data_IF_095076486750
#
_entry.id   IF_095076486750
#
_cell.length_a   1.000
_cell.length_b   1.000
_cell.length_c   1.000
_cell.angle_alpha   90.00
_cell.angle_beta   90.00
_cell.angle_gamma   90.00
#
_symmetry.space_group_name_H-M   'P 1'
#
loop_
_entity.id
_entity.type
_entity.pdbx_description
1 polymer ?
#
# COMPACT_ATOMS: atom_id res chain seq x y z
N UNK A 1 8.49 3.15 -18.35
CA UNK A 1 9.07 4.02 -17.70
C UNK A 1 8.82 4.56 -16.39
N UNK A 2 9.99 4.43 -15.55
CA UNK A 2 10.13 4.31 -14.34
C UNK A 2 9.50 5.33 -13.43
N UNK A 3 8.43 5.43 -12.50
CA UNK A 3 7.39 6.17 -11.69
C UNK A 3 8.02 6.39 -10.69
N UNK A 4 8.48 7.89 -10.43
CA UNK A 4 9.10 8.44 -9.36
C UNK A 4 8.20 8.22 -7.95
N UNK A 5 7.95 7.84 -6.72
CA UNK A 5 7.19 7.71 -5.66
C UNK A 5 6.90 9.14 -5.11
N UNK A 6 7.31 10.04 -5.07
CA UNK A 6 7.50 11.45 -4.70
C UNK A 6 7.08 11.96 -6.20
N UNK A 7 6.71 11.86 -7.04
CA UNK A 7 6.05 12.16 -7.63
C UNK A 7 4.83 11.97 -8.08
N UNK A 8 4.73 10.68 -7.98
CA UNK A 8 3.32 10.02 -7.95
C UNK A 8 2.55 10.60 -6.99
N UNK A 9 3.00 10.79 -5.50
CA UNK A 9 2.32 10.88 -3.96
C UNK A 9 1.83 12.67 -4.54
N UNK A 10 2.70 13.31 -5.09
CA UNK A 10 2.41 14.74 -5.15
C UNK A 10 1.62 14.99 -6.76
N UNK A 11 1.24 13.65 -7.88
CA UNK A 11 0.47 14.15 -8.90
C UNK A 11 -1.00 13.61 -7.88
N UNK A 12 -0.73 12.84 -7.30
CA UNK A 12 -2.63 12.32 -6.23
C UNK A 12 -2.53 13.15 -5.11
N UNK A 13 -1.77 14.20 -4.65
CA UNK A 13 -2.11 15.30 -4.26
C UNK A 13 -2.78 16.69 -5.15
N UNK A 14 -2.49 16.31 -6.26
CA UNK A 14 -2.77 17.14 -7.43
C UNK A 14 -4.06 17.05 -7.96
N UNK A 15 -5.02 15.98 -7.27
CA UNK A 15 -6.14 15.00 -7.73
C UNK A 15 -5.98 14.11 -9.13
N UNK A 16 -4.56 13.63 -9.04
CA UNK A 16 -4.59 12.39 -9.95
C UNK A 16 -5.12 10.78 -9.42
N UNK A 17 -5.91 10.22 -10.31
CA UNK A 17 -5.81 9.08 -9.51
C UNK A 17 -5.01 8.07 -10.96
N UNK A 18 -3.85 7.70 -10.21
CA UNK A 18 -2.76 7.07 -10.59
C UNK A 18 -3.91 5.32 -11.15
N UNK A 19 -2.87 5.24 -12.37
CA UNK A 19 -3.47 3.56 -13.03
C UNK A 19 -2.71 2.76 -12.24
N UNK A 20 -3.14 1.18 -12.13
CA UNK A 20 -2.64 0.03 -11.38
C UNK A 20 -1.32 -0.28 -11.55
N UNK A 21 -0.51 -0.01 -13.01
CA UNK A 21 0.75 -0.16 -13.25
C UNK A 21 1.61 1.27 -12.58
N UNK A 22 1.24 2.17 -12.65
CA UNK A 22 1.73 3.27 -11.75
C UNK A 22 2.19 3.13 -10.27
N UNK A 23 0.27 2.18 -9.56
CA UNK A 23 0.72 1.91 -8.02
C UNK A 23 1.40 0.92 -7.91
N UNK A 24 1.52 -0.01 -9.17
CA UNK A 24 2.57 -1.40 -8.82
C UNK A 24 4.36 -0.95 -8.67
N UNK A 25 4.59 0.20 -9.81
CA UNK A 25 6.04 0.82 -9.99
C UNK A 25 6.01 1.38 -8.85
N UNK A 26 5.60 2.29 -8.08
CA UNK A 26 5.84 3.00 -6.73
C UNK A 26 5.40 2.57 -5.82
N UNK A 27 4.57 1.06 -5.58
CA UNK A 27 4.87 0.36 -4.79
C UNK A 27 6.27 -0.53 -4.51
N UNK A 28 6.89 -1.03 -5.84
CA UNK A 28 8.06 -0.94 -5.92
C UNK A 28 9.29 -0.52 -5.60
N UNK A 29 9.06 0.82 -6.00
CA UNK A 29 10.28 2.02 -5.36
C UNK A 29 9.91 2.27 -4.45
N UNK A 30 8.93 2.32 -3.43
CA UNK A 30 9.00 2.12 -1.84
C UNK A 30 9.70 0.82 -1.26
N UNK A 31 8.93 -0.33 -1.59
CA UNK A 31 9.99 -1.70 -1.22
C UNK A 31 11.43 -1.28 -1.50
N UNK A 32 12.20 -1.11 -2.30
CA UNK A 32 13.71 -0.54 -2.77
C UNK A 32 14.21 0.39 -2.57
N UNK A 33 13.55 1.44 -2.07
CA UNK A 33 13.75 2.80 -1.56
C UNK A 33 13.85 3.58 -0.03
N UNK A 34 12.32 2.72 0.38
CA UNK A 34 11.75 3.49 1.88
C UNK A 34 12.88 3.13 2.88
N UNK A 35 14.04 2.86 3.32
CA UNK A 35 15.05 3.05 3.89
C UNK A 35 15.68 4.39 3.87
N UNK A 36 15.78 4.90 2.43
CA UNK A 36 16.66 6.33 2.41
C UNK A 36 15.96 7.35 2.44
N UNK A 37 14.01 7.21 2.17
CA UNK A 37 13.56 8.55 1.99
C UNK A 37 12.32 8.28 3.35
N UNK A 38 12.21 7.79 4.55
CA UNK A 38 11.22 7.39 5.02
C UNK A 38 10.77 8.48 5.51
N UNK A 39 11.41 9.61 5.76
CA UNK A 39 10.74 11.23 6.50
C UNK A 39 10.07 11.86 5.04
N UNK A 40 10.09 11.57 3.50
CA UNK A 40 9.77 12.09 2.97
C UNK A 40 7.84 11.60 2.83
N UNK A 41 8.35 10.13 2.06
CA UNK A 41 7.45 9.86 2.25
C UNK A 41 5.91 9.39 3.35
N UNK A 42 6.24 9.40 4.36
CA UNK A 42 5.87 9.76 5.66
C UNK A 42 5.43 10.65 6.30
N UNK A 43 5.77 12.09 5.46
CA UNK A 43 5.24 13.56 5.81
C UNK A 43 3.39 13.30 5.87
N UNK A 44 3.41 14.26 6.35
CA UNK A 44 2.19 15.21 6.44
C UNK A 44 1.65 15.10 5.69
N UNK A 45 2.24 15.85 4.29
CA UNK A 45 1.71 16.37 3.52
C UNK A 45 1.44 15.38 2.07
N UNK A 46 2.05 14.00 2.75
CA UNK A 46 1.97 12.73 1.38
C UNK A 46 1.36 11.95 2.10
N UNK A 47 0.37 11.84 3.43
CA UNK A 47 -0.05 10.97 3.94
C UNK A 47 -1.57 10.55 3.13
N UNK A 48 -2.23 11.08 2.95
CA UNK A 48 -3.43 10.74 2.08
C UNK A 48 -3.28 10.12 1.05
N UNK A 49 -2.02 10.76 0.07
CA UNK A 49 -1.54 10.12 -1.29
C UNK A 49 -0.97 8.49 -1.33
N UNK A 50 -0.02 8.51 -0.04
CA UNK A 50 0.26 7.40 0.08
C UNK A 50 -0.69 6.04 0.86
N UNK A 51 -1.72 6.85 1.37
CA UNK A 51 -2.77 5.90 1.66
C UNK A 51 -3.46 5.28 0.84
N UNK A 52 -3.44 6.28 -0.50
CA UNK A 52 -4.74 5.64 -1.21
C UNK A 52 -3.72 4.70 -2.11
N UNK A 53 -2.37 4.75 -2.52
CA UNK A 53 -1.40 4.33 -2.84
C UNK A 53 -1.24 2.48 -2.25
N UNK A 54 -1.36 2.90 -0.90
CA UNK A 54 -1.47 1.57 0.07
C UNK A 54 -2.73 1.10 -0.43
N UNK A 55 -4.15 1.76 -0.01
CA UNK A 55 -5.04 0.84 -0.01
C UNK A 55 -5.13 0.30 -1.68
N UNK A 56 -4.90 0.47 -2.89
CA UNK A 56 -5.46 0.36 -3.85
C UNK A 56 -3.85 -0.95 -4.02
N UNK A 57 -2.86 -1.00 -3.75
CA UNK A 57 -2.05 -1.84 -3.66
C UNK A 57 -2.19 -3.14 -2.17
N UNK A 58 -3.35 -2.57 -1.75
CA UNK A 58 -4.07 -3.68 -0.56
C UNK A 58 -5.33 -5.00 -1.24
N UNK A 59 -5.92 -4.19 -2.45
CA UNK A 59 -7.34 -4.34 -3.26
C UNK A 59 -6.58 -5.15 -3.92
N UNK A 60 -4.98 -4.94 -4.79
CA UNK A 60 -4.20 -5.69 -5.83
C UNK A 60 -4.19 -6.70 -5.21
N UNK A 61 -3.66 -7.01 -4.00
CA UNK A 61 -2.91 -7.55 -3.51
C UNK A 61 -1.38 -7.59 -4.01
N UNK A 62 -0.90 -6.27 -4.25
CA UNK A 62 0.49 -6.08 -4.31
C UNK A 62 1.59 -6.75 -3.90
N UNK A 63 2.35 -7.57 -3.97
CA UNK A 63 3.46 -8.32 -3.35
C UNK A 63 4.53 -7.28 -2.84
N UNK A 64 4.96 -6.80 -3.54
CA UNK A 64 6.21 -5.58 -3.34
C UNK A 64 5.56 -4.65 -1.74
N UNK A 65 4.62 -4.29 -1.68
CA UNK A 65 3.57 -3.85 -0.85
C UNK A 65 3.60 -4.67 0.26
N UNK A 66 3.16 -5.37 0.38
CA UNK A 66 3.20 -6.49 1.38
C UNK A 66 4.14 -7.01 2.22
N UNK A 67 5.60 -7.21 0.83
CA UNK A 67 7.29 -7.02 1.42
C UNK A 67 6.92 -6.04 1.70
N UNK A 68 6.68 -5.11 1.56
CA UNK A 68 7.55 -3.60 2.47
C UNK A 68 7.35 -3.43 3.81
N UNK A 69 5.49 -4.06 3.74
CA UNK A 69 5.05 -4.06 5.15
C UNK A 69 5.93 -5.30 6.06
N UNK A 70 6.41 -6.34 5.82
CA UNK A 70 7.16 -7.56 6.58
C UNK A 70 8.85 -6.59 6.84
N UNK A 71 9.33 -5.78 6.14
CA UNK A 71 10.51 -4.98 6.12
C UNK A 71 10.37 -3.77 6.93
N UNK A 72 9.41 -2.99 7.20
CA UNK A 72 9.36 -1.77 7.69
C UNK A 72 7.87 -1.57 8.37
N UNK A 73 8.23 -1.28 9.81
CA UNK A 73 7.35 -1.25 10.94
C UNK A 73 6.87 0.13 10.67
N UNK A 74 7.34 1.34 10.16
CA UNK A 74 6.62 2.47 10.08
C UNK A 74 5.25 2.74 9.00
N UNK A 75 5.89 1.72 8.06
CA UNK A 75 5.21 1.48 6.53
C UNK A 75 3.61 0.70 6.58
N UNK A 76 3.96 -0.29 7.63
CA UNK A 76 3.09 -1.72 8.18
C UNK A 76 1.86 -0.95 8.94
N UNK A 77 2.12 0.03 9.54
CA UNK A 77 1.64 1.02 10.90
C UNK A 77 0.63 1.66 9.91
N UNK A 78 1.29 2.71 8.61
CA UNK A 78 0.44 3.02 7.75
C UNK A 78 -0.70 2.32 7.10
N UNK A 79 -0.45 1.11 6.48
CA UNK A 79 -1.22 -0.18 5.97
C UNK A 79 -1.77 -0.06 6.76
N UNK A 80 -1.86 -0.89 8.52
CA UNK A 80 -2.97 -1.47 9.02
C UNK A 80 -3.90 0.21 9.23
N UNK A 81 -3.24 1.17 9.29
CA UNK A 81 -4.52 2.39 9.81
C UNK A 81 -5.19 2.59 8.35
N UNK A 82 -4.65 2.07 7.26
CA UNK A 82 -5.51 1.99 5.93
C UNK A 82 -5.99 1.07 5.95
N UNK A 83 -5.99 -0.27 6.13
CA UNK A 83 -7.03 -1.52 6.49
C UNK A 83 -8.21 -0.78 7.37
N UNK A 84 -7.79 0.15 8.62
CA UNK A 84 -8.91 0.35 9.47
C UNK A 84 -9.80 1.28 9.10
N UNK A 85 -9.74 1.86 7.49
CA UNK A 85 -10.52 2.90 6.93
C UNK A 85 -11.40 2.00 6.07
N UNK A 86 -10.92 1.17 5.48
CA UNK A 86 -11.79 0.16 4.71
C UNK A 86 -12.98 -0.32 4.81
N UNK A 87 -14.00 -0.38 3.91
CA UNK A 87 -15.03 -1.12 4.20
C UNK A 87 -15.32 -2.60 4.27
N UNK A 88 -16.38 -3.29 4.39
CA UNK A 88 -16.16 -4.56 4.70
C UNK A 88 -16.46 -5.17 3.01
N UNK A 89 -16.88 -4.43 2.53
CA UNK A 89 -16.68 -4.70 0.93
C UNK A 89 -15.26 -4.78 -0.07
N UNK A 90 -14.76 -3.60 0.33
CA UNK A 90 -12.77 -3.62 0.17
C UNK A 90 -12.00 -4.74 0.99
N UNK A 91 -12.73 -5.08 1.65
CA UNK A 91 -11.68 -5.90 2.58
C UNK A 91 -11.89 -7.18 2.51
N UNK A 92 -13.36 -8.14 1.70
CA UNK A 92 -13.82 -9.28 0.96
C UNK A 92 -13.31 -8.96 -0.23
N UNK A 93 -13.14 -8.15 -1.05
CA UNK A 93 -12.28 -7.93 -2.22
C UNK A 93 -10.66 -8.15 -1.92
N UNK A 94 -10.05 -7.30 -1.36
CA UNK A 94 -8.60 -7.81 -1.29
C UNK A 94 -8.35 -9.13 -0.72
N UNK A 95 -9.25 -9.93 0.35
CA UNK A 95 -8.92 -10.97 0.76
C UNK A 95 -8.49 -12.24 -0.33
N UNK A 96 -10.03 -12.38 -1.76
CA UNK A 96 -9.51 -12.76 -2.18
C UNK A 96 -8.64 -12.61 -2.87
N UNK A 97 -7.99 -11.51 -3.88
CA UNK A 97 -6.80 -11.48 -3.89
C UNK A 97 -5.35 -11.79 -3.53
N UNK A 98 -5.60 -11.72 -1.91
CA UNK A 98 -4.97 -12.19 -1.26
C UNK A 98 -4.42 -13.33 -1.02
N UNK A 99 -5.85 -14.74 -0.74
CA UNK A 99 -5.88 -15.70 -0.92
C UNK A 99 -5.14 -16.27 -2.21
N UNK A 100 -5.57 -15.84 -3.55
CA UNK A 100 -4.89 -16.17 -4.99
C UNK A 100 -3.63 -16.28 -5.00
N UNK A 101 -3.07 -14.96 -4.09
CA UNK A 101 -1.10 -14.91 -4.11
C UNK A 101 -0.75 -15.47 -3.00
N UNK A 102 -1.60 -16.34 -2.14
CA UNK A 102 -0.63 -16.89 -1.24
C UNK A 102 0.09 -15.73 -0.23
N UNK A 103 -0.94 -14.75 -0.17
CA UNK A 103 -0.07 -13.81 0.93
C UNK A 103 -0.75 -13.23 2.15
N UNK A 104 -1.77 -14.43 2.53
CA UNK A 104 -2.52 -14.47 4.21
C UNK A 104 -1.36 -14.88 5.01
N UNK A 105 -0.33 -15.34 5.11
CA UNK A 105 0.86 -15.53 5.85
C UNK A 105 1.54 -14.55 6.47
N UNK A 106 1.50 -13.38 5.35
CA UNK A 106 2.22 -11.72 5.64
C UNK A 106 1.43 -11.47 6.84
N UNK A 107 2.10 -10.81 7.55
CA UNK A 107 1.58 -9.12 8.52
C UNK A 107 0.23 -8.66 8.15
N UNK A 108 0.80 -8.31 7.07
CA UNK A 108 -0.73 -6.99 6.57
C UNK A 108 -1.58 -8.41 6.00
N UNK A 109 -1.64 -9.48 5.06
CA UNK A 109 -2.48 -10.21 4.96
C UNK A 109 -2.92 -10.76 6.21
N UNK A 110 -2.36 -11.67 7.24
CA UNK A 110 -2.91 -11.78 8.40
C UNK A 110 -3.52 -10.67 9.05
N UNK A 111 -3.13 -10.00 8.87
CA UNK A 111 -3.84 -8.75 10.06
C UNK A 111 -5.64 -7.98 9.18
N UNK A 112 -5.42 -8.13 7.35
CA UNK A 112 -7.10 -8.45 7.00
C UNK A 112 -7.61 -9.29 6.95
N UNK A 113 -7.25 -10.62 7.02
CA UNK A 113 -7.88 -11.54 7.32
C UNK A 113 -8.93 -11.62 8.32
N UNK A 114 -8.27 -11.54 9.70
CA UNK A 114 -9.02 -11.43 10.71
C UNK A 114 -9.83 -10.14 11.17
N UNK A 115 -10.00 -9.28 10.17
CA UNK A 115 -11.22 -8.03 10.26
C UNK A 115 -12.06 -8.30 9.15
N UNK A 116 -11.93 -9.13 8.25
CA UNK A 116 -13.12 -10.34 7.59
C UNK A 116 -14.15 -10.80 8.38
N UNK A 117 -13.48 -11.65 9.20
CA UNK A 117 -14.10 -12.43 10.06
C UNK A 117 -15.16 -11.59 10.43
#
# INVERSE_FOLDING_TARGET
>A
MRVDLLHLLEEIRMGKTPTDDEVAEALRDIRERFSELPSEVLSEKNRLPLRELIRRGILMADEDLFLACEEHDSLRREAYQTVRSMDRDELEGAMKEIIAKNLERTLLGGFIMRRVE
#
